data_IF_546695947104
#
_entry.id   IF_546695947104
#
_cell.length_a   1.000
_cell.length_b   1.000
_cell.length_c   1.000
_cell.angle_alpha   90.00
_cell.angle_beta   90.00
_cell.angle_gamma   90.00
#
_symmetry.space_group_name_H-M   'P 1'
#
loop_
_entity.id
_entity.type
_entity.pdbx_description
1 polymer ?
#
# COMPACT_ATOMS: atom_id res chain seq x y z
N UNK A 1 -9.21 31.13 -14.23
CA UNK A 1 -7.69 30.21 -14.86
C UNK A 1 -8.51 28.89 -14.00
N UNK A 2 -8.71 27.64 -14.80
CA UNK A 2 -9.15 27.18 -13.64
C UNK A 2 -7.98 26.08 -13.43
N UNK A 3 -8.13 25.60 -11.95
CA UNK A 3 -7.05 24.66 -11.34
C UNK A 3 -6.79 23.46 -12.14
N UNK A 4 -5.41 23.28 -11.90
CA UNK A 4 -5.38 22.28 -12.82
C UNK A 4 -5.34 21.39 -11.77
N UNK A 5 -6.41 19.86 -11.76
CA UNK A 5 -6.32 18.98 -11.20
C UNK A 5 -5.22 17.94 -11.20
N UNK A 6 -4.72 17.23 -9.71
CA UNK A 6 -3.81 16.42 -9.92
C UNK A 6 -4.23 15.20 -9.23
N UNK A 7 -4.06 14.13 -10.17
CA UNK A 7 -4.38 12.28 -9.83
C UNK A 7 -3.21 11.39 -9.26
N UNK A 8 -3.24 11.19 -8.64
CA UNK A 8 -2.29 9.91 -8.31
C UNK A 8 -2.93 8.53 -7.98
N UNK A 9 -2.41 7.38 -8.17
CA UNK A 9 -2.49 6.50 -8.70
C UNK A 9 -1.09 5.52 -7.97
N UNK A 10 -1.97 4.64 -7.38
CA UNK A 10 -1.13 4.12 -5.81
C UNK A 10 -1.07 2.37 -5.94
N UNK A 11 0.20 1.72 -6.64
CA UNK A 11 -0.16 0.30 -7.04
C UNK A 11 -0.23 -0.28 -5.62
N UNK A 12 -0.09 -2.01 -6.14
CA UNK A 12 0.48 -2.84 -4.78
C UNK A 12 1.79 -3.12 -4.67
N UNK A 13 2.46 -3.96 -3.73
CA UNK A 13 3.65 -3.29 -3.34
C UNK A 13 4.23 -4.79 -2.35
N UNK A 14 3.03 -5.07 -1.36
CA UNK A 14 3.36 -5.51 -0.16
C UNK A 14 4.41 -4.65 1.17
N UNK A 15 5.01 -4.99 1.68
CA UNK A 15 6.13 -4.38 2.40
C UNK A 15 7.12 -3.02 1.90
N UNK A 16 7.26 -3.56 0.77
CA UNK A 16 7.48 -2.10 -0.17
C UNK A 16 6.68 -1.09 -0.67
N UNK A 17 5.29 -1.21 -0.53
CA UNK A 17 4.07 0.11 -0.69
C UNK A 17 4.02 0.45 0.22
N UNK A 18 4.62 0.55 1.30
CA UNK A 18 4.91 1.75 2.13
C UNK A 18 5.36 2.28 1.96
N UNK A 19 6.60 2.68 0.74
CA UNK A 19 7.05 3.85 0.61
C UNK A 19 6.10 4.99 0.06
N UNK A 20 4.81 4.52 -0.73
CA UNK A 20 3.57 5.38 -1.17
C UNK A 20 3.43 6.71 0.09
N UNK A 21 3.95 6.25 1.16
CA UNK A 21 3.74 7.84 2.13
C UNK A 21 4.85 8.83 1.77
N UNK A 22 6.31 8.15 1.66
CA UNK A 22 7.35 8.95 1.50
C UNK A 22 7.18 9.77 0.35
N UNK A 23 6.40 9.33 -0.93
CA UNK A 23 6.14 9.49 -2.36
C UNK A 23 5.09 10.96 -2.06
N UNK A 24 4.41 10.59 -1.34
CA UNK A 24 3.22 11.77 -0.85
C UNK A 24 3.58 12.45 -0.20
N UNK A 25 4.55 12.61 0.95
CA UNK A 25 5.41 13.69 1.80
C UNK A 25 5.97 14.20 0.99
N UNK A 26 6.47 13.68 0.07
CA UNK A 26 7.95 14.56 -1.07
C UNK A 26 7.08 15.66 -1.90
N UNK A 27 5.98 14.88 -2.32
CA UNK A 27 4.80 15.71 -3.26
C UNK A 27 4.08 17.14 -2.17
N UNK A 28 3.59 16.58 -1.00
CA UNK A 28 3.62 17.90 -0.41
C UNK A 28 4.82 18.89 -0.06
N UNK A 29 5.78 18.33 0.75
CA UNK A 29 6.72 19.17 0.36
C UNK A 29 7.43 20.15 -0.57
N UNK A 30 6.90 19.97 -2.08
CA UNK A 30 7.78 21.00 -3.56
C UNK A 30 6.14 21.33 -3.56
N UNK A 31 5.20 21.66 -2.84
CA UNK A 31 3.66 21.91 -3.16
C UNK A 31 2.75 21.38 -4.16
N UNK A 32 3.00 20.48 -4.36
CA UNK A 32 1.98 19.33 -5.41
C UNK A 32 0.93 18.75 -4.61
N UNK A 33 -0.08 19.87 -4.82
CA UNK A 33 -1.56 19.28 -3.91
C UNK A 33 -2.13 18.09 -4.86
N UNK A 34 -2.88 17.01 -4.33
CA UNK A 34 -3.25 15.91 -4.51
C UNK A 34 -4.64 15.79 -4.57
N UNK A 35 -5.62 15.99 -5.71
CA UNK A 35 -6.70 16.55 -5.54
C UNK A 35 -7.37 15.17 -5.68
N UNK A 36 -7.46 13.70 -6.30
CA UNK A 36 -7.86 12.85 -6.32
C UNK A 36 -7.07 11.82 -6.02
N UNK A 37 -6.84 10.55 -5.43
CA UNK A 37 -6.55 9.33 -5.49
C UNK A 37 -7.07 8.21 -5.86
N UNK A 38 -6.12 7.12 -6.31
CA UNK A 38 -7.07 6.22 -6.68
C UNK A 38 -5.44 4.69 -6.05
N UNK A 39 -5.81 3.83 -5.73
CA UNK A 39 -5.54 2.90 -4.85
C UNK A 39 -5.55 1.11 -5.04
N UNK A 40 -4.21 0.34 -4.79
CA UNK A 40 -4.97 -0.64 -4.86
C UNK A 40 -4.22 -1.89 -3.54
N UNK A 41 -4.64 -2.36 -2.87
CA UNK A 41 -4.12 -3.14 -1.87
C UNK A 41 -3.56 -2.28 -0.78
N UNK A 42 -2.37 -2.30 -0.63
CA UNK A 42 -1.24 -1.17 0.36
C UNK A 42 -1.42 0.59 -0.29
N UNK A 43 -1.92 0.33 -1.58
CA UNK A 43 -1.92 1.57 -2.00
C UNK A 43 -3.50 2.08 -1.87
N UNK A 44 -4.11 1.63 -1.56
CA UNK A 44 -5.83 2.05 -1.11
C UNK A 44 -5.97 2.65 0.21
N UNK A 45 -4.60 1.60 1.40
CA UNK A 45 -4.88 2.09 2.62
C UNK A 45 -4.10 2.95 2.67
N UNK A 46 -2.85 3.57 2.17
CA UNK A 46 -2.35 4.89 1.74
C UNK A 46 -3.08 5.76 1.17
N UNK A 47 -3.37 5.08 0.37
CA UNK A 47 -4.55 6.73 -0.32
C UNK A 47 -5.59 7.15 0.35
N UNK A 48 -6.01 5.96 1.09
CA UNK A 48 -7.30 6.29 1.93
C UNK A 48 -6.98 7.07 3.44
N UNK A 49 -5.91 6.74 3.92
CA UNK A 49 -5.17 7.40 4.64
C UNK A 49 -4.65 8.85 4.39
N UNK A 50 -4.35 9.36 2.98
CA UNK A 50 -4.12 10.71 2.78
C UNK A 50 -5.56 11.31 2.56
N UNK A 51 -6.53 10.58 2.20
CA UNK A 51 -8.01 11.21 1.70
C UNK A 51 -8.50 11.79 3.28
N UNK A 52 -8.59 11.49 3.89
CA UNK A 52 -8.84 11.19 5.51
C UNK A 52 -7.91 12.33 6.42
N UNK A 53 -6.36 12.81 5.93
CA UNK A 53 -5.69 13.48 7.01
C UNK A 53 -5.37 12.69 8.13
N UNK A 54 -5.23 11.51 7.79
CA UNK A 54 -4.28 10.70 8.45
C UNK A 54 -3.15 10.22 7.93
N UNK A 55 -2.31 10.45 7.36
CA UNK A 55 -1.41 9.67 6.56
C UNK A 55 0.20 10.06 7.70
N UNK A 56 -0.07 10.26 8.49
CA UNK A 56 1.08 11.15 9.51
C UNK A 56 0.93 10.19 10.83
N UNK A 57 -0.49 9.59 11.05
CA UNK A 57 -0.80 8.91 12.37
C UNK A 57 -0.12 7.28 11.53
N UNK A 58 -0.38 6.73 9.97
CA UNK A 58 -0.44 5.95 9.32
C UNK A 58 1.20 5.88 9.51
N UNK A 59 1.89 6.81 9.12
CA UNK A 59 3.42 6.86 9.14
C UNK A 59 3.85 6.48 10.85
N UNK A 60 3.78 7.12 12.00
CA UNK A 60 3.69 6.64 13.19
C UNK A 60 3.71 4.97 13.23
N UNK A 61 2.81 4.51 12.56
CA UNK A 61 2.33 3.33 13.06
C UNK A 61 3.11 2.21 12.13
N UNK A 62 2.98 2.44 10.78
CA UNK A 62 3.88 2.14 10.43
C UNK A 62 5.46 1.73 10.35
N UNK A 63 6.14 2.93 10.97
CA UNK A 63 7.62 3.01 11.33
C UNK A 63 7.81 2.12 12.51
N UNK A 64 6.72 2.09 13.53
CA UNK A 64 6.90 1.38 14.78
C UNK A 64 6.54 -0.27 14.77
N UNK A 65 6.87 -0.63 13.72
CA UNK A 65 6.94 -2.11 13.43
C UNK A 65 8.25 -1.96 13.83
N UNK A 66 8.24 -3.67 14.65
CA UNK A 66 9.72 -4.42 14.41
C UNK A 66 9.72 -4.88 13.12
N UNK A 67 10.77 -5.54 12.81
CA UNK A 67 11.45 -6.70 11.58
C UNK A 67 10.18 -7.84 11.78
N UNK A 68 9.85 -8.42 13.22
CA UNK A 68 8.91 -9.11 12.96
C UNK A 68 7.63 -8.79 13.18
N UNK A 69 6.71 -8.05 13.01
CA UNK A 69 5.53 -6.88 12.94
C UNK A 69 5.69 -7.31 11.23
N UNK A 70 6.50 -6.93 10.30
CA UNK A 70 6.89 -6.70 8.92
C UNK A 70 6.61 -7.96 8.42
N UNK A 71 7.26 -9.26 9.19
CA UNK A 71 7.05 -10.36 8.72
C UNK A 71 5.82 -11.09 9.07
N UNK A 72 4.97 -10.58 10.07
CA UNK A 72 3.37 -11.49 9.96
C UNK A 72 2.66 -10.75 9.16
N UNK A 73 2.96 -9.14 8.70
CA UNK A 73 2.19 -8.74 8.12
C UNK A 73 2.12 -9.62 6.55
N UNK A 74 3.66 -10.51 6.14
CA UNK A 74 4.06 -10.98 5.29
C UNK A 74 3.68 -12.44 5.53
N UNK A 75 3.37 -12.66 6.39
CA UNK A 75 2.78 -14.10 6.44
C UNK A 75 0.87 -14.39 5.96
N UNK A 76 1.57 -13.67 4.68
CA UNK A 76 0.27 -14.57 3.76
C UNK A 76 0.03 -16.31 4.59
N UNK A 77 -1.04 -16.12 5.35
CA UNK A 77 -1.56 -17.33 5.65
C UNK A 77 -1.75 -18.63 4.88
N UNK A 78 -0.48 -19.53 4.91
CA UNK A 78 -0.47 -20.70 3.81
C UNK A 78 -1.56 -21.87 4.47
N UNK A 79 -2.14 -21.68 5.50
CA UNK A 79 -3.13 -22.28 6.42
C UNK A 79 -4.95 -22.75 5.61
N UNK A 80 -4.43 -21.85 4.35
CA UNK A 80 -5.65 -22.51 3.63
C UNK A 80 -5.83 -21.98 2.29
N UNK A 81 -4.40 -23.63 1.89
CA UNK A 81 -4.96 -24.06 0.22
C UNK A 81 -4.35 -23.36 -1.03
N UNK A 82 -3.64 -23.11 -1.56
CA UNK A 82 -2.68 -23.42 -2.88
C UNK A 82 -2.18 -22.41 -3.63
N UNK A 83 -1.11 -22.67 -3.85
CA UNK A 83 -0.39 -22.20 -5.27
C UNK A 83 -0.07 -23.09 -6.54
N UNK A 84 0.18 -24.49 -5.94
CA UNK A 84 -0.09 -25.83 -7.49
C UNK A 84 -0.25 -26.96 -6.23
N UNK A 85 -1.09 -27.42 -6.73
CA UNK A 85 -1.67 -28.56 -6.30
C UNK A 85 -1.27 -30.04 -7.93
N UNK A 86 -0.40 -29.71 -7.85
CA UNK A 86 -0.19 -30.83 -9.20
C UNK A 86 -0.95 -32.37 -9.58
N UNK A 87 -1.86 -32.55 -8.45
CA UNK A 87 -2.08 -34.11 -8.06
C UNK A 87 -3.18 -34.60 -9.59
N UNK A 88 -3.85 -33.80 -10.68
CA UNK A 88 -4.35 -33.93 -11.80
C UNK A 88 -2.90 -34.79 -12.81
N UNK A 89 -1.76 -34.40 -12.66
CA UNK A 89 -0.98 -35.31 -13.57
C UNK A 89 -0.69 -36.74 -13.47
N UNK A 90 -1.05 -37.23 -12.29
CA UNK A 90 -1.01 -38.63 -12.08
C UNK A 90 -2.18 -40.00 -11.74
N UNK A 91 -3.57 -38.92 -11.84
CA UNK A 91 -4.32 -40.05 -11.71
C UNK A 91 -4.89 -40.57 -12.98
N UNK A 92 -4.94 -41.01 -14.15
CA UNK A 92 -4.99 -41.72 -15.20
C UNK A 92 -6.28 -42.43 -14.42
#
# INVERSE_FOLDING_TARGET
MRKIKIGLALGSGAARGWSHIGVINALKKVGIEIDIVAGCSIGSLVGAAYACDRLSALEDWVTSFSYWDVLRLMDLSWQRGGLLRGERVFNQ
#
